data_IF_353687499028
#
_entry.id   IF_353687499028
#
_cell.length_a   1.000
_cell.length_b   1.000
_cell.length_c   1.000
_cell.angle_alpha   90.00
_cell.angle_beta   90.00
_cell.angle_gamma   90.00
#
_symmetry.space_group_name_H-M   'P 1'
#
loop_
_entity.id
_entity.type
_entity.pdbx_description
1 polymer ?
#
# COMPACT_ATOMS: atom_id res chain seq x y z
N UNK A 1 7.48 1.21 22.78
CA UNK A 1 6.45 2.34 22.04
C UNK A 1 4.86 1.81 22.42
N UNK A 2 3.91 2.83 22.52
CA UNK A 2 2.80 2.48 22.31
C UNK A 2 2.30 2.07 21.24
N UNK A 3 2.11 2.96 20.14
CA UNK A 3 1.69 2.45 19.19
C UNK A 3 2.89 2.83 17.94
N UNK A 4 2.94 1.82 16.54
CA UNK A 4 3.57 1.86 15.72
C UNK A 4 2.80 2.09 14.33
N UNK A 5 3.21 3.25 13.19
CA UNK A 5 2.12 3.45 12.16
C UNK A 5 3.23 1.96 11.02
N UNK A 6 2.44 1.20 10.42
CA UNK A 6 3.01 -0.15 9.70
C UNK A 6 2.91 0.72 8.66
N UNK A 7 3.86 0.40 7.61
CA UNK A 7 4.12 0.77 6.42
C UNK A 7 4.08 -0.96 5.84
N UNK A 8 3.24 -1.61 5.02
CA UNK A 8 2.78 -2.35 4.56
C UNK A 8 3.54 -2.71 3.54
N UNK A 9 5.07 -3.79 4.00
CA UNK A 9 5.74 -3.67 2.95
C UNK A 9 5.58 -4.96 1.67
N UNK A 10 5.03 -5.54 2.26
CA UNK A 10 3.96 -6.98 1.19
C UNK A 10 3.08 -6.36 -0.04
N UNK A 11 1.91 -4.97 0.55
CA UNK A 11 1.27 -3.96 -0.21
C UNK A 11 1.84 -3.51 -1.18
N UNK A 12 3.21 -2.87 -0.94
CA UNK A 12 4.05 -1.70 -1.41
C UNK A 12 4.72 -2.86 -2.67
N UNK A 13 5.50 -3.84 -2.49
CA UNK A 13 5.69 -5.09 -3.07
C UNK A 13 5.02 -5.32 -4.24
N UNK A 14 3.24 -5.85 -3.75
CA UNK A 14 2.23 -6.40 -4.64
C UNK A 14 1.69 -5.52 -5.54
N UNK A 15 1.13 -3.99 -5.10
CA UNK A 15 0.87 -3.39 -5.77
C UNK A 15 1.96 -2.44 -6.73
N UNK A 16 3.35 -2.23 -6.50
CA UNK A 16 4.44 -1.61 -6.96
C UNK A 16 4.52 -2.68 -8.51
N UNK A 17 4.87 -4.10 -8.12
CA UNK A 17 4.30 -5.02 -9.35
C UNK A 17 3.31 -5.16 -10.52
N UNK A 18 2.18 -4.99 -9.68
CA UNK A 18 1.16 -4.82 -10.40
C UNK A 18 0.92 -3.40 -11.62
N UNK A 19 0.89 -2.31 -10.96
CA UNK A 19 1.40 -1.04 -11.50
C UNK A 19 2.61 -1.06 -12.50
N UNK A 20 3.40 -1.68 -12.29
CA UNK A 20 4.48 -1.08 -13.32
C UNK A 20 4.32 -2.74 -14.62
N UNK A 21 3.80 -4.09 -13.96
CA UNK A 21 3.05 -4.85 -15.66
C UNK A 21 1.63 -4.18 -16.18
N UNK A 22 1.13 -4.03 -15.45
CA UNK A 22 0.12 -2.71 -16.40
C UNK A 22 0.39 -2.07 -17.32
N UNK A 23 1.46 -0.82 -16.87
CA UNK A 23 1.92 0.20 -17.18
C UNK A 23 2.67 -0.60 -19.07
N UNK A 24 3.42 -1.87 -18.74
CA UNK A 24 4.00 -2.30 -19.68
C UNK A 24 3.27 -2.99 -20.45
N UNK A 25 1.30 -2.76 -20.35
CA UNK A 25 1.06 -3.04 -21.02
C UNK A 25 -0.28 -2.04 -21.31
N UNK A 26 0.29 -0.92 -21.29
CA UNK A 26 -0.14 0.16 -22.07
C UNK A 26 -1.46 0.61 -21.45
N UNK A 27 -1.53 0.45 -19.97
CA UNK A 27 -2.91 0.73 -19.09
C UNK A 27 -2.26 2.22 -18.69
N UNK A 28 -3.62 2.94 -18.56
CA UNK A 28 -3.27 4.08 -17.92
C UNK A 28 -4.25 4.27 -16.92
N UNK A 29 -3.73 5.21 -16.15
CA UNK A 29 -4.73 5.58 -14.68
C UNK A 29 -5.16 6.93 -14.59
N UNK A 30 -6.03 6.79 -13.13
CA UNK A 30 -6.77 8.27 -13.47
C UNK A 30 -6.78 7.94 -11.78
N UNK A 31 -7.05 9.55 -11.37
CA UNK A 31 -7.02 9.48 -9.87
C UNK A 31 -8.43 9.41 -9.56
N UNK A 32 -8.51 8.87 -8.31
CA UNK A 32 -9.68 8.04 -7.39
C UNK A 32 -9.28 6.76 -6.66
N UNK A 33 -10.55 6.51 -5.74
CA UNK A 33 -10.90 5.15 -4.98
C UNK A 33 -10.17 3.78 -6.16
N UNK A 34 -9.20 2.97 -5.51
CA UNK A 34 -8.87 1.93 -6.54
C UNK A 34 -10.05 0.53 -5.21
N UNK A 35 -10.10 -0.33 -6.16
CA UNK A 35 -10.37 -1.81 -5.83
C UNK A 35 -9.89 -2.59 -4.86
N UNK A 36 -8.85 -1.83 -4.34
CA UNK A 36 -8.12 -2.46 -3.01
C UNK A 36 -7.66 -1.09 -2.01
N UNK A 37 -9.00 -0.50 -1.41
CA UNK A 37 -9.15 0.51 -0.19
C UNK A 37 -8.03 1.48 0.18
N UNK A 38 -7.46 1.49 -1.14
CA UNK A 38 -6.53 2.91 -1.49
C UNK A 38 -7.31 4.41 -2.23
N UNK A 39 -6.15 5.21 -2.76
CA UNK A 39 -6.75 6.37 -3.32
C UNK A 39 -5.49 6.48 -4.20
N UNK A 40 -6.00 6.70 -5.62
CA UNK A 40 -4.47 7.36 -6.41
C UNK A 40 -4.64 9.17 -7.10
N UNK A 41 -3.68 9.71 -6.49
CA UNK A 41 -3.68 10.62 -6.33
C UNK A 41 -2.47 11.57 -7.04
N UNK A 42 -2.87 12.90 -7.76
CA UNK A 42 -1.89 13.46 -8.31
C UNK A 42 -0.90 14.29 -7.59
N UNK A 43 0.45 13.76 -7.27
CA UNK A 43 1.64 14.24 -6.44
C UNK A 43 1.58 16.26 -6.90
N UNK A 44 1.94 16.92 -6.59
CA UNK A 44 2.31 18.47 -7.58
C UNK A 44 3.59 18.51 -7.99
N UNK A 45 4.30 17.46 -8.39
CA UNK A 45 5.13 16.75 -9.69
C UNK A 45 4.42 16.20 -10.46
N UNK A 46 3.13 15.72 -10.71
CA UNK A 46 2.71 15.89 -11.61
C UNK A 46 2.38 14.32 -11.53
N UNK A 47 2.97 13.40 -10.80
CA UNK A 47 3.10 11.98 -10.99
C UNK A 47 1.80 11.30 -10.30
N UNK A 48 1.62 10.31 -10.93
CA UNK A 48 0.36 9.60 -9.48
C UNK A 48 1.11 8.76 -8.88
N UNK A 49 0.41 8.89 -7.44
CA UNK A 49 0.81 7.61 -6.44
C UNK A 49 -0.24 7.09 -6.10
N UNK A 50 -0.30 5.86 -5.22
CA UNK A 50 -1.40 4.90 -5.06
C UNK A 50 -1.40 4.99 -3.64
N UNK A 51 -1.94 5.53 -2.67
CA UNK A 51 -1.75 5.69 -1.26
C UNK A 51 -2.56 4.86 -0.54
N UNK A 52 -1.38 3.39 -0.54
CA UNK A 52 -2.06 2.20 0.32
C UNK A 52 -2.66 2.75 1.96
N UNK A 53 -3.48 2.06 2.50
CA UNK A 53 -4.04 2.32 3.86
C UNK A 53 -2.87 2.05 4.99
N UNK A 54 -2.58 2.46 5.48
CA UNK A 54 -1.34 1.58 6.74
C UNK A 54 -2.05 1.70 8.37
N UNK A 55 -1.85 0.37 8.50
CA UNK A 55 -2.69 0.13 10.15
C UNK A 55 -1.24 0.75 11.24
N UNK A 56 -2.09 1.18 11.80
CA UNK A 56 -1.91 1.33 13.21
C UNK A 56 -1.52 0.05 13.90
N UNK A 57 -0.33 0.04 14.46
CA UNK A 57 -0.11 -1.10 15.07
C UNK A 57 0.01 -0.90 16.48
N UNK A 58 -0.75 -1.35 17.90
CA UNK A 58 -0.75 -1.48 19.28
C UNK A 58 -0.16 -2.35 20.05
N UNK A 59 0.08 -2.52 21.18
CA UNK A 59 -0.01 -3.77 22.28
C UNK A 59 -0.83 -5.02 22.19
N UNK A 60 -1.84 -4.31 21.58
CA UNK A 60 -3.34 -5.07 21.64
C UNK A 60 -3.87 -5.77 19.93
N UNK A 61 -2.91 -5.62 19.01
CA UNK A 61 -3.03 -6.39 17.96
C UNK A 61 -1.44 -6.65 17.12
N UNK A 62 -0.14 -6.52 17.91
CA UNK A 62 1.19 -6.50 17.45
C UNK A 62 1.46 -7.83 16.74
N UNK A 63 0.63 -9.04 17.19
CA UNK A 63 0.74 -10.27 16.94
C UNK A 63 -0.35 -10.61 15.98
N UNK A 64 -0.99 -9.39 15.57
CA UNK A 64 -1.63 -9.79 14.15
C UNK A 64 -0.85 -10.67 12.86
N UNK A 65 -1.52 -12.19 12.81
CA UNK A 65 -0.48 -12.51 11.44
C UNK A 65 -0.91 -12.07 10.29
N UNK A 66 -1.67 -10.85 9.69
CA UNK A 66 -1.87 -10.45 8.83
C UNK A 66 -1.12 -9.06 8.60
N UNK A 67 -0.20 -8.24 9.81
CA UNK A 67 0.59 -7.74 9.60
C UNK A 67 1.97 -8.21 8.95
N UNK A 68 2.34 -7.38 8.59
CA UNK A 68 3.43 -7.45 6.72
C UNK A 68 4.85 -8.34 7.91
N UNK A 69 4.85 -7.64 8.77
CA UNK A 69 6.12 -8.19 10.08
C UNK A 69 5.74 -9.15 10.83
N UNK A 70 4.98 -10.07 10.66
CA UNK A 70 4.58 -11.51 11.26
C UNK A 70 4.48 -12.16 10.21
N UNK A 71 4.81 -12.18 8.51
CA UNK A 71 4.14 -13.09 7.68
C UNK A 71 5.61 -13.70 7.05
N UNK A 72 6.78 -13.16 7.41
CA UNK A 72 7.40 -14.20 7.27
C UNK A 72 8.09 -15.44 8.27
N UNK A 73 8.29 -16.43 8.13
CA UNK A 73 8.69 -17.54 8.76
C UNK A 73 10.10 -17.85 8.94
#
# INVERSE_FOLDING_TARGET
>A
IDATVSQPADAYAKYGMYYIKAAMQGKTFKTGPTDHDSEIVKLPSGILEDQLPAPLVTKDNVDDPKLWGNTVK
#
